data_IF_429838534346
#
_entry.id   IF_429838534346
#
_cell.length_a   1.000
_cell.length_b   1.000
_cell.length_c   1.000
_cell.angle_alpha   90.00
_cell.angle_beta   90.00
_cell.angle_gamma   90.00
#
_symmetry.space_group_name_H-M   'P 1'
#
loop_
_entity.id
_entity.type
_entity.pdbx_description
1 polymer ?
#
# COMPACT_ATOMS: atom_id res chain seq x y z
N UNK A 1 5.81 -27.87 19.09
CA UNK A 1 6.94 -27.17 18.39
C UNK A 1 6.38 -25.69 19.41
N UNK A 2 7.64 -24.73 19.29
CA UNK A 2 7.24 -23.93 20.04
C UNK A 2 6.47 -22.69 18.94
N UNK A 3 5.38 -21.80 19.27
CA UNK A 3 4.82 -20.85 18.40
C UNK A 3 6.03 -20.00 18.07
N UNK A 4 5.63 -19.78 16.42
CA UNK A 4 6.62 -18.79 16.00
C UNK A 4 5.99 -17.81 15.70
N UNK A 5 6.43 -16.30 16.37
CA UNK A 5 5.28 -15.06 15.38
C UNK A 5 6.12 -14.45 14.62
N UNK A 6 5.51 -13.43 13.44
CA UNK A 6 6.28 -12.95 12.71
C UNK A 6 5.52 -11.26 12.53
N UNK A 7 6.46 -10.23 13.14
CA UNK A 7 5.99 -8.56 12.87
C UNK A 7 5.82 -8.45 11.40
N UNK A 8 4.57 -8.38 10.95
CA UNK A 8 4.84 -7.70 9.29
C UNK A 8 3.76 -6.29 9.07
N UNK A 9 4.29 -5.85 7.78
CA UNK A 9 4.27 -4.39 7.77
C UNK A 9 2.75 -4.73 7.19
N UNK A 10 1.61 -3.46 8.02
CA UNK A 10 -0.13 -3.92 7.26
C UNK A 10 -0.01 -2.57 6.46
N UNK A 11 0.10 -1.67 6.62
CA UNK A 11 -0.12 -0.31 5.62
C UNK A 11 1.43 0.31 5.16
N UNK A 12 1.29 0.00 4.19
CA UNK A 12 2.73 0.18 3.05
C UNK A 12 2.44 1.42 2.55
N UNK A 13 3.41 2.68 3.93
CA UNK A 13 3.44 4.25 3.32
C UNK A 13 3.62 4.36 1.62
N UNK A 14 2.45 5.06 0.59
CA UNK A 14 2.60 5.52 -0.28
C UNK A 14 3.82 6.36 -0.59
N UNK A 15 4.61 7.12 0.07
CA UNK A 15 5.56 7.85 0.02
C UNK A 15 6.64 7.71 1.33
N UNK A 16 7.40 6.56 1.28
CA UNK A 16 8.14 6.32 2.03
C UNK A 16 9.50 7.45 2.72
N UNK A 17 9.53 8.31 1.48
CA UNK A 17 10.79 9.48 2.24
C UNK A 17 9.91 10.55 3.29
N UNK A 18 8.76 10.31 3.61
CA UNK A 18 7.90 10.89 4.77
C UNK A 18 7.98 10.07 6.10
N UNK A 19 8.56 9.01 6.00
CA UNK A 19 8.86 8.50 7.41
C UNK A 19 10.06 8.84 7.92
N UNK A 20 9.83 9.44 9.26
CA UNK A 20 10.35 10.16 9.96
C UNK A 20 11.75 9.55 10.68
N UNK A 21 11.28 8.45 10.91
CA UNK A 21 13.06 7.56 11.95
C UNK A 21 13.41 6.48 10.84
N UNK A 22 14.42 6.22 11.30
CA UNK A 22 15.98 5.49 10.45
C UNK A 22 15.19 3.94 10.35
N UNK A 23 14.81 3.52 11.75
CA UNK A 23 14.36 2.23 12.06
C UNK A 23 13.49 1.83 11.35
N UNK A 24 12.23 2.50 11.02
CA UNK A 24 10.70 2.59 10.63
C UNK A 24 11.12 2.43 8.98
N UNK A 25 12.37 3.34 8.32
CA UNK A 25 12.59 2.56 6.81
C UNK A 25 13.59 1.79 6.77
N UNK A 26 14.50 1.12 7.82
CA UNK A 26 14.66 -0.03 7.64
C UNK A 26 13.98 -1.06 7.51
N UNK A 27 13.16 -1.83 8.37
CA UNK A 27 11.98 -2.69 8.89
C UNK A 27 11.24 -2.45 8.07
N UNK A 28 11.07 -1.60 6.72
CA UNK A 28 10.31 -1.59 5.68
C UNK A 28 10.49 -2.06 4.69
N UNK A 29 12.38 -2.18 4.55
CA UNK A 29 13.03 -2.47 3.71
C UNK A 29 12.92 -4.06 3.89
N UNK A 30 13.18 -4.71 4.68
CA UNK A 30 13.48 -5.59 5.21
C UNK A 30 12.42 -6.46 4.87
N UNK A 31 11.13 -5.96 5.14
CA UNK A 31 9.48 -6.26 4.73
C UNK A 31 9.53 -6.59 3.19
N UNK A 32 9.75 -5.58 2.31
CA UNK A 32 9.84 -5.28 1.05
C UNK A 32 11.10 -6.41 0.63
N UNK A 33 11.60 -6.78 1.30
CA UNK A 33 13.28 -7.76 0.71
C UNK A 33 12.33 -9.22 0.71
N UNK A 34 11.76 -9.50 1.73
CA UNK A 34 11.18 -10.17 1.85
C UNK A 34 10.00 -10.53 1.22
N UNK A 35 9.04 -9.93 0.83
CA UNK A 35 8.11 -9.71 -0.33
C UNK A 35 8.80 -10.28 -1.79
N UNK A 36 9.65 -9.34 -2.09
CA UNK A 36 10.68 -9.58 -3.41
C UNK A 36 11.22 -11.06 -3.21
N UNK A 37 11.62 -11.59 -2.60
CA UNK A 37 12.55 -12.83 -2.27
C UNK A 37 11.71 -14.46 -2.03
N UNK A 38 10.32 -13.80 -1.59
CA UNK A 38 9.68 -14.42 -1.61
C UNK A 38 8.37 -14.66 -2.57
N UNK A 39 8.77 -13.91 -3.48
CA UNK A 39 7.59 -13.67 -4.57
C UNK A 39 6.10 -13.11 -4.68
N UNK A 40 6.13 -12.87 -3.59
CA UNK A 40 4.48 -12.06 -2.98
C UNK A 40 4.70 -10.42 -4.02
N UNK A 41 6.01 -9.33 -3.95
CA UNK A 41 6.64 -8.22 -4.78
C UNK A 41 7.26 -9.45 -6.10
N UNK A 42 6.35 -8.86 -7.51
CA UNK A 42 7.13 -9.32 -8.27
C UNK A 42 7.95 -8.09 -9.07
N UNK A 43 9.10 -8.38 -9.71
CA UNK A 43 9.95 -7.68 -9.66
C UNK A 43 10.73 -8.09 -11.41
N UNK A 44 10.94 -6.91 -12.31
CA UNK A 44 11.78 -7.30 -13.62
C UNK A 44 13.09 -7.33 -12.90
N UNK A 45 13.95 -8.41 -13.81
CA UNK A 45 15.28 -8.24 -13.45
C UNK A 45 15.99 -7.05 -13.28
N UNK A 46 15.98 -5.57 -13.99
CA UNK A 46 16.96 -4.63 -14.12
C UNK A 46 16.10 -4.16 -12.51
N UNK A 47 14.80 -4.52 -12.22
CA UNK A 47 14.81 -3.91 -10.68
C UNK A 47 15.25 -4.57 -9.97
N UNK A 48 15.27 -5.93 -9.65
CA UNK A 48 15.65 -6.83 -9.25
C UNK A 48 17.33 -6.51 -8.71
N UNK A 49 18.31 -6.32 -10.24
CA UNK A 49 19.73 -5.71 -9.95
C UNK A 49 19.55 -4.39 -9.07
N UNK A 50 18.70 -3.30 -9.55
CA UNK A 50 18.89 -2.00 -8.74
C UNK A 50 18.55 -2.23 -7.42
N UNK A 51 17.65 -2.83 -7.20
CA UNK A 51 16.63 -2.72 -5.64
C UNK A 51 18.19 -3.89 -4.68
N UNK A 52 18.54 -4.86 -5.52
CA UNK A 52 19.52 -5.76 -5.06
C UNK A 52 20.73 -4.57 -4.80
N UNK A 53 21.45 -3.80 -5.72
CA UNK A 53 22.96 -3.53 -5.36
C UNK A 53 22.43 -1.70 -3.80
N UNK A 54 21.53 -1.51 -3.93
CA UNK A 54 21.15 -0.60 -2.58
C UNK A 54 21.23 -1.35 -1.51
N UNK A 55 20.23 -2.83 -1.50
CA UNK A 55 20.71 -3.59 -0.52
C UNK A 55 21.95 -3.77 -0.16
N UNK A 56 22.85 -3.92 -0.99
CA UNK A 56 24.38 -3.93 -0.53
C UNK A 56 24.88 -3.04 -0.21
N UNK A 57 25.04 -1.61 -0.87
CA UNK A 57 24.97 -0.51 -0.18
C UNK A 57 24.83 -0.77 1.19
N UNK A 58 24.12 -0.39 1.44
CA UNK A 58 23.34 0.06 2.95
C UNK A 58 23.87 -1.51 4.12
N UNK A 59 24.04 -2.52 3.26
CA UNK A 59 24.84 -3.66 4.50
C UNK A 59 26.25 -3.79 4.23
N UNK A 60 26.85 -3.43 3.12
CA UNK A 60 28.34 -3.61 2.84
C UNK A 60 28.64 -2.27 2.77
N UNK A 61 28.42 -1.51 2.61
CA UNK A 61 28.71 -0.44 2.09
C UNK A 61 29.57 0.20 1.29
N UNK A 62 30.32 1.04 0.75
CA UNK A 62 30.91 1.19 -0.64
C UNK A 62 32.04 0.05 -0.92
N UNK A 63 32.06 -0.16 -2.34
CA UNK A 63 32.37 -1.58 -3.20
C UNK A 63 34.27 -0.69 -3.04
N UNK A 64 34.95 -1.64 -2.22
CA UNK A 64 36.14 -1.66 -2.34
C UNK A 64 36.93 -2.85 -2.82
N UNK A 65 37.67 -2.99 -4.18
CA UNK A 65 38.18 -4.03 -4.81
C UNK A 65 39.30 -4.68 -3.97
N UNK A 66 39.66 -3.69 -2.96
CA UNK A 66 40.65 -5.02 -2.23
C UNK A 66 40.23 -6.15 -0.96
N UNK A 67 38.79 -5.34 -0.51
CA UNK A 67 38.18 -6.18 0.12
C UNK A 67 36.77 -7.10 -0.32
N UNK A 68 36.45 -6.66 -1.19
CA UNK A 68 35.14 -7.36 -2.02
C UNK A 68 35.95 -8.02 -3.38
N UNK A 69 35.75 -9.49 -3.28
CA UNK A 69 36.04 -10.32 -4.11
C UNK A 69 34.83 -10.98 -5.02
N UNK A 70 34.90 -11.25 -5.94
CA UNK A 70 33.69 -11.59 -6.90
C UNK A 70 32.45 -12.42 -6.11
N UNK A 71 32.95 -13.10 -5.21
CA UNK A 71 31.84 -14.41 -4.33
C UNK A 71 31.18 -13.13 -3.04
N UNK A 72 31.80 -12.01 -2.80
CA UNK A 72 31.13 -11.66 -1.70
C UNK A 72 29.37 -11.06 -1.82
N UNK A 73 28.47 -11.37 -2.63
CA UNK A 73 27.63 -11.50 -2.54
C UNK A 73 26.87 -13.13 -2.61
N UNK A 74 27.61 -14.13 -1.95
CA UNK A 74 27.19 -15.06 -2.56
C UNK A 74 25.86 -16.14 -1.69
N UNK A 75 25.85 -14.62 -0.30
CA UNK A 75 24.97 -15.21 0.67
C UNK A 75 24.18 -14.39 0.48
N UNK A 76 24.21 -13.15 -0.46
CA UNK A 76 22.91 -12.14 -0.30
C UNK A 76 21.60 -13.16 -1.43
N UNK A 77 20.26 -12.76 -0.92
CA UNK A 77 19.43 -13.01 -1.80
C UNK A 77 18.32 -12.23 -2.24
N UNK A 78 18.41 -11.83 -3.72
CA UNK A 78 17.96 -10.90 -4.40
C UNK A 78 16.72 -10.93 -5.45
N UNK A 79 16.42 -12.21 -5.39
CA UNK A 79 15.19 -12.53 -6.04
C UNK A 79 14.68 -14.31 -5.79
N UNK A 80 13.53 -14.61 -6.15
CA UNK A 80 13.56 -16.03 -5.91
C UNK A 80 14.06 -17.03 -6.60
N UNK A 81 14.03 -16.33 -7.54
CA UNK A 81 15.06 -17.39 -8.55
C UNK A 81 16.45 -16.99 -9.22
N UNK A 82 17.38 -16.75 -8.63
CA UNK A 82 18.64 -15.97 -8.81
C UNK A 82 19.97 -16.28 -9.59
N UNK A 83 20.17 -15.51 -10.55
CA UNK A 83 20.54 -16.29 -11.51
C UNK A 83 22.15 -15.38 -11.55
N UNK A 84 23.26 -16.26 -11.70
CA UNK A 84 24.58 -15.44 -11.91
C UNK A 84 24.66 -14.34 -12.63
N UNK A 85 24.30 -13.94 -13.48
CA UNK A 85 23.81 -12.96 -14.36
C UNK A 85 23.24 -11.47 -13.64
N UNK A 86 22.65 -11.84 -12.72
CA UNK A 86 21.74 -11.10 -11.75
C UNK A 86 22.69 -10.78 -10.66
N UNK A 87 23.69 -11.48 -9.91
CA UNK A 87 24.74 -11.29 -8.75
C UNK A 87 25.49 -10.21 -9.81
N UNK A 88 26.05 -10.45 -10.80
CA UNK A 88 27.22 -9.82 -11.91
C UNK A 88 26.20 -7.95 -11.70
N UNK A 89 25.60 -8.28 -12.44
CA UNK A 89 24.93 -6.83 -12.40
C UNK A 89 24.44 -6.10 -11.23
N UNK A 90 23.75 -6.88 -9.73
CA UNK A 90 24.25 -6.07 -9.03
C UNK A 90 25.23 -5.74 -8.81
N UNK A 91 26.44 -6.37 -8.37
CA UNK A 91 27.67 -5.87 -8.52
C UNK A 91 28.47 -4.92 -9.01
N UNK A 92 28.25 -4.68 -10.15
CA UNK A 92 28.25 -3.10 -11.21
C UNK A 92 27.39 -2.09 -10.92
N UNK A 93 26.15 -2.20 -10.17
CA UNK A 93 25.54 -1.24 -10.09
C UNK A 93 25.93 -0.69 -8.87
N UNK A 94 26.30 -1.76 -7.88
CA UNK A 94 26.90 -1.33 -6.28
C UNK A 94 28.42 -0.61 -6.51
N UNK A 95 28.90 -0.55 -7.63
CA UNK A 95 29.97 0.22 -7.94
C UNK A 95 29.89 1.68 -8.13
N UNK A 96 28.35 1.98 -8.63
CA UNK A 96 28.16 3.57 -9.19
C UNK A 96 27.46 4.44 -7.99
N UNK A 97 27.33 3.38 -6.66
CA UNK A 97 26.45 3.58 -5.19
C UNK A 97 27.91 4.09 -4.32
N UNK A 98 28.68 4.69 -4.21
CA UNK A 98 29.92 5.01 -4.25
C UNK A 98 29.66 6.64 -3.18
N UNK A 99 29.69 6.49 -1.52
CA UNK A 99 29.56 7.71 -0.71
C UNK A 99 28.05 7.65 -0.16
N UNK A 100 27.07 6.80 -0.43
CA UNK A 100 26.26 6.58 0.23
C UNK A 100 26.20 6.04 1.08
N UNK A 101 24.94 6.33 2.27
CA UNK A 101 25.35 6.04 3.72
C UNK A 101 24.22 4.90 3.24
N UNK A 102 24.51 4.24 4.68
CA UNK A 102 23.07 2.94 4.35
C UNK A 102 21.88 3.50 4.74
N UNK A 103 21.88 4.35 5.50
CA UNK A 103 20.34 5.51 5.34
C UNK A 103 19.48 5.83 4.02
N UNK A 104 20.82 6.49 3.44
CA UNK A 104 20.15 6.56 2.15
C UNK A 104 19.73 5.73 0.92
N UNK A 105 20.72 4.57 0.99
CA UNK A 105 20.56 3.33 -0.09
C UNK A 105 19.25 2.69 0.61
N UNK A 106 19.01 2.90 1.63
CA UNK A 106 17.75 1.83 1.99
C UNK A 106 16.50 3.23 2.07
N UNK A 107 17.11 4.60 1.81
CA UNK A 107 15.75 5.47 1.29
C UNK A 107 15.51 5.49 -0.31
N UNK A 108 16.91 5.18 -1.06
CA UNK A 108 16.37 5.31 -2.49
C UNK A 108 15.80 3.81 -3.03
N UNK A 109 16.24 2.25 -2.26
CA UNK A 109 15.64 1.45 -2.36
C UNK A 109 13.95 1.27 -2.54
N UNK A 110 13.64 1.96 -1.13
CA UNK A 110 12.22 2.29 -0.66
C UNK A 110 11.78 3.49 -2.07
N UNK A 111 12.15 4.17 -2.71
CA UNK A 111 11.99 5.22 -3.92
C UNK A 111 11.38 4.16 -5.02
N UNK A 112 12.45 3.09 -5.50
CA UNK A 112 12.28 2.25 -6.27
C UNK A 112 11.11 1.51 -6.05
N UNK A 113 11.35 0.76 -4.93
CA UNK A 113 10.00 -0.46 -4.67
C UNK A 113 8.80 0.53 -4.64
N UNK A 114 9.02 1.53 -4.42
CA UNK A 114 7.22 1.85 -4.78
C UNK A 114 6.71 2.50 -5.51
N UNK A 115 7.26 1.89 -6.96
CA UNK A 115 6.73 2.14 -7.67
C UNK A 115 6.21 0.96 -8.45
N UNK A 116 6.79 -0.39 -8.26
CA UNK A 116 6.36 -1.59 -8.53
C UNK A 116 4.78 -1.83 -8.16
N UNK A 117 4.12 -2.27 -8.88
CA UNK A 117 2.71 -1.84 -9.29
C UNK A 117 1.85 -2.75 -8.44
N UNK A 118 2.61 -3.70 -7.47
CA UNK A 118 2.18 -4.68 -6.14
C UNK A 118 2.82 -4.18 -5.00
N UNK A 119 3.39 -3.10 -4.88
CA UNK A 119 3.77 -2.74 -3.85
C UNK A 119 2.84 -2.47 -2.78
N UNK A 120 2.54 -2.93 -1.82
CA UNK A 120 1.87 -2.91 -0.48
C UNK A 120 0.41 -3.06 -0.88
N UNK A 121 0.12 -3.88 -2.04
CA UNK A 121 -1.50 -4.12 -2.00
C UNK A 121 -1.01 -5.75 -1.85
N UNK A 122 -2.63 -6.13 -0.48
CA UNK A 122 -2.83 -7.60 -0.22
C UNK A 122 -3.99 -7.93 -1.28
N UNK A 123 -3.73 -8.56 -1.69
CA UNK A 123 -4.00 -9.92 -2.66
C UNK A 123 -5.42 -10.54 -2.01
N UNK A 124 -6.23 -10.83 -2.27
CA UNK A 124 -7.86 -11.97 -2.26
C UNK A 124 -8.27 -12.45 -3.22
N UNK A 125 -8.37 -13.71 -3.34
CA UNK A 125 -9.09 -14.43 -4.27
C UNK A 125 -10.69 -13.81 -4.33
N UNK A 126 -11.09 -13.75 -5.43
CA UNK A 126 -12.56 -13.38 -5.67
C UNK A 126 -13.08 -14.01 -6.98
N UNK A 127 -14.40 -14.02 -7.08
CA UNK A 127 -14.95 -14.16 -8.46
C UNK A 127 -16.03 -12.58 -8.39
N UNK A 128 -16.03 -12.06 -9.80
CA UNK A 128 -16.55 -11.22 -10.08
C UNK A 128 -18.26 -11.75 -10.62
N UNK A 129 -18.87 -10.72 -10.88
CA UNK A 129 -20.83 -11.36 -11.03
C UNK A 129 -20.78 -12.57 -12.29
N UNK A 130 -19.78 -12.74 -13.26
CA UNK A 130 -19.96 -13.39 -14.01
C UNK A 130 -19.57 -15.17 -13.86
N UNK A 131 -18.62 -14.96 -12.52
CA UNK A 131 -18.33 -15.75 -11.83
C UNK A 131 -16.75 -16.35 -12.53
N UNK A 132 -16.01 -15.28 -13.01
CA UNK A 132 -14.97 -14.99 -13.55
C UNK A 132 -13.66 -15.06 -12.36
N UNK A 133 -12.66 -16.04 -12.32
CA UNK A 133 -11.38 -15.89 -11.13
C UNK A 133 -11.13 -14.02 -11.75
N UNK A 134 -10.75 -13.96 -10.04
CA UNK A 134 -10.05 -12.40 -10.35
C UNK A 134 -9.63 -12.22 -8.56
N UNK A 135 -8.12 -11.17 -8.92
CA UNK A 135 -7.82 -11.05 -7.48
C UNK A 135 -8.01 -9.83 -6.96
N UNK A 136 -9.07 -9.65 -5.70
CA UNK A 136 -9.40 -7.96 -5.19
C UNK A 136 -7.98 -8.13 -3.99
N UNK A 137 -6.84 -5.99 -5.03
CA UNK A 137 -6.19 -6.24 -3.93
C UNK A 137 -6.67 -4.78 -3.18
N UNK A 138 -6.01 -5.14 -2.27
CA UNK A 138 -6.31 -3.49 -0.82
C UNK A 138 -4.82 -2.28 -0.96
N UNK A 139 -4.78 -1.33 -1.28
CA UNK A 139 -3.78 -1.02 -1.09
C UNK A 139 -3.80 0.61 -0.81
N UNK A 140 -3.15 1.83 -0.40
CA UNK A 140 -3.08 2.85 0.30
C UNK A 140 -4.27 4.25 -0.53
N UNK A 141 -4.21 3.62 -2.20
CA UNK A 141 -4.94 4.32 -2.92
C UNK A 141 -6.23 4.09 -3.28
N UNK A 142 -6.60 2.63 -2.83
CA UNK A 142 -7.90 2.06 -3.04
C UNK A 142 -7.91 0.53 -3.19
N UNK A 143 -9.11 0.00 -3.67
CA UNK A 143 -9.19 -1.25 -3.92
C UNK A 143 -9.23 -1.59 -5.63
N UNK A 144 -8.20 -2.53 -5.99
CA UNK A 144 -8.11 -3.04 -7.48
C UNK A 144 -8.42 -4.50 -7.52
N UNK A 145 -8.94 -4.30 -8.68
CA UNK A 145 -8.84 -5.86 -9.59
C UNK A 145 -8.10 -5.88 -10.39
N UNK A 146 -7.71 -7.48 -10.44
CA UNK A 146 -6.41 -7.64 -11.31
C UNK A 146 -6.91 -9.28 -12.07
N UNK A 147 -7.16 -9.32 -13.20
CA UNK A 147 -7.44 -11.04 -14.00
C UNK A 147 -5.92 -11.07 -14.39
N UNK A 148 -5.79 -12.60 -14.01
CA UNK A 148 -4.39 -12.90 -15.20
C UNK A 148 -3.10 -12.30 -14.57
N UNK A 149 -2.88 -11.69 -13.52
CA UNK A 149 -2.06 -10.11 -13.19
C UNK A 149 -1.96 -9.34 -14.17
N UNK A 150 -3.05 -8.79 -14.60
CA UNK A 150 -3.46 -7.74 -15.12
C UNK A 150 -3.87 -6.84 -14.72
N UNK A 151 -4.05 -5.78 -13.81
CA UNK A 151 -4.75 -4.40 -13.14
C UNK A 151 -6.01 -4.48 -14.44
N UNK A 152 -7.30 -4.60 -14.35
CA UNK A 152 -8.34 -4.29 -15.05
C UNK A 152 -9.51 -3.12 -14.33
N UNK A 153 -9.20 -2.88 -13.39
CA UNK A 153 -9.87 -1.99 -12.75
C UNK A 153 -9.48 -1.32 -11.27
N UNK A 154 -9.95 0.00 -11.24
CA UNK A 154 -9.38 0.37 -9.62
C UNK A 154 -10.69 1.76 -9.25
N UNK A 155 -10.65 1.09 -7.76
CA UNK A 155 -11.93 2.24 -7.41
C UNK A 155 -11.07 2.71 -6.25
N UNK A 156 -10.57 4.29 -6.10
CA UNK A 156 -10.01 4.91 -5.22
C UNK A 156 -10.64 5.24 -4.15
N UNK A 157 -10.23 5.02 -2.80
CA UNK A 157 -11.16 5.58 -1.63
C UNK A 157 -12.10 6.64 -1.55
N UNK A 158 -11.83 7.55 -1.92
CA UNK A 158 -13.05 8.80 -2.18
C UNK A 158 -14.31 8.36 -3.09
N UNK A 159 -14.31 7.49 -3.82
CA UNK A 159 -14.73 7.08 -4.72
C UNK A 159 -16.38 5.76 -3.87
N UNK A 160 -15.56 5.24 -2.93
CA UNK A 160 -16.27 4.46 -2.23
C UNK A 160 -17.56 4.69 -1.24
N UNK A 161 -18.34 4.67 -1.14
CA UNK A 161 -19.22 5.13 -0.83
C UNK A 161 -19.55 4.05 0.76
N UNK A 162 -19.91 3.05 0.48
CA UNK A 162 -19.94 1.98 0.95
C UNK A 162 -19.30 0.76 1.24
N UNK A 163 -18.57 -0.13 2.36
CA UNK A 163 -18.08 -1.07 1.89
C UNK A 163 -19.09 -2.13 2.99
N UNK A 164 -19.63 -3.09 2.18
CA UNK A 164 -20.23 -4.15 3.05
C UNK A 164 -20.15 -5.37 2.73
N UNK A 165 -20.42 -6.61 3.48
CA UNK A 165 -20.05 -7.90 3.05
C UNK A 165 -21.63 -8.73 3.89
N UNK A 166 -22.26 -9.45 2.63
CA UNK A 166 -22.95 -10.69 3.63
C UNK A 166 -23.04 -12.01 2.73
N UNK A 167 -22.65 -12.95 4.24
CA UNK A 167 -22.57 -14.21 3.26
C UNK A 167 -20.95 -14.53 3.13
N UNK A 168 -21.27 -14.89 1.94
CA UNK A 168 -19.70 -15.18 1.36
C UNK A 168 -19.42 -13.90 -0.07
N UNK A 169 -20.48 -12.86 0.16
CA UNK A 169 -20.28 -11.85 -0.97
C UNK A 169 -19.82 -10.67 -0.15
N UNK A 170 -19.08 -10.05 -1.07
CA UNK A 170 -18.27 -8.51 -0.61
C UNK A 170 -18.87 -7.76 -1.20
N UNK A 171 -18.75 -6.46 -0.97
CA UNK A 171 -20.08 -5.56 -1.89
C UNK A 171 -19.19 -4.08 -1.52
N UNK A 172 -18.95 -3.61 -2.93
CA UNK A 172 -18.80 -1.83 -2.88
C UNK A 172 -19.79 -0.89 -3.11
N UNK A 173 -20.57 0.04 -2.51
CA UNK A 173 -21.00 0.89 -3.46
C UNK A 173 -20.30 2.29 -3.45
N UNK A 174 -20.90 2.60 -5.07
CA UNK A 174 -19.61 3.91 -5.57
C UNK A 174 -20.51 4.70 -5.81
N UNK A 175 -19.89 5.85 -5.65
CA UNK A 175 -20.38 6.82 -6.28
C UNK A 175 -20.26 7.50 -7.64
N UNK A 176 -22.07 7.68 -7.92
CA UNK A 176 -22.26 8.17 -9.13
C UNK A 176 -20.92 9.08 -9.85
N UNK A 177 -20.46 8.65 -11.66
CA UNK A 177 -19.70 9.53 -12.25
C UNK A 177 -20.54 11.02 -12.87
N UNK A 178 -19.55 11.79 -13.78
CA UNK A 178 -20.07 12.61 -14.01
C UNK A 178 -21.73 12.96 -14.67
N UNK A 179 -21.63 11.63 -15.33
CA UNK A 179 -22.54 11.55 -15.94
C UNK A 179 -24.08 10.43 -16.03
N UNK A 180 -23.29 10.13 -14.68
CA UNK A 180 -24.61 9.07 -14.21
C UNK A 180 -25.20 9.85 -12.91
N UNK A 181 -26.63 9.08 -13.20
CA UNK A 181 -27.62 10.03 -12.19
C UNK A 181 -27.67 8.72 -10.31
N UNK A 182 -27.40 7.71 -10.74
CA UNK A 182 -27.60 6.95 -9.46
C UNK A 182 -25.93 6.09 -8.91
N UNK A 183 -26.03 5.82 -7.37
CA UNK A 183 -24.97 4.90 -7.14
C UNK A 183 -24.87 3.57 -7.71
N UNK A 184 -23.95 2.50 -8.04
CA UNK A 184 -23.56 1.85 -8.81
C UNK A 184 -23.07 1.27 -7.30
N UNK A 185 -23.21 -0.62 -7.02
CA UNK A 185 -22.93 -1.46 -6.34
C UNK A 185 -22.52 -2.64 -6.89
N UNK A 186 -21.06 -2.82 -6.56
CA UNK A 186 -19.98 -3.95 -7.36
C UNK A 186 -20.62 -4.88 -6.62
N UNK A 187 -20.82 -6.23 -6.43
CA UNK A 187 -20.54 -7.43 -5.77
C UNK A 187 -19.19 -8.57 -6.45
N UNK A 188 -18.75 -9.14 -5.45
CA UNK A 188 -17.61 -9.96 -5.92
C UNK A 188 -17.75 -11.12 -4.75
N UNK A 189 -17.68 -12.36 -5.23
CA UNK A 189 -17.90 -13.10 -4.32
C UNK A 189 -16.67 -14.11 -4.14
N UNK A 190 -16.29 -14.40 -2.93
CA UNK A 190 -15.34 -14.79 -1.67
C UNK A 190 -15.49 -16.24 -1.47
N UNK A 191 -14.56 -17.23 -1.43
CA UNK A 191 -14.48 -18.75 -1.29
C UNK A 191 -15.71 -19.12 0.13
N UNK A 192 -15.81 -18.06 0.95
CA UNK A 192 -16.57 -18.33 2.73
C UNK A 192 -16.71 -17.07 2.62
N UNK A 193 -17.62 -17.44 3.90
CA UNK A 193 -18.15 -15.97 4.99
C UNK A 193 -16.76 -15.17 5.80
N UNK A 194 -16.11 -16.24 6.27
CA UNK A 194 -14.44 -15.77 6.59
C UNK A 194 -13.34 -14.60 5.69
N UNK A 195 -13.92 -15.18 4.86
CA UNK A 195 -13.03 -14.48 3.80
C UNK A 195 -13.20 -12.95 3.37
N UNK A 196 -14.95 -12.97 3.15
CA UNK A 196 -15.42 -11.77 2.59
C UNK A 196 -15.21 -11.29 3.91
N UNK A 197 -15.99 -11.42 5.20
CA UNK A 197 -15.51 -10.57 6.76
C UNK A 197 -14.17 -10.42 6.76
N UNK A 198 -12.69 -10.71 6.27
CA UNK A 198 -11.60 -10.58 6.37
C UNK A 198 -11.44 -9.82 5.35
N UNK A 199 -11.48 -9.87 4.20
CA UNK A 199 -11.51 -8.68 3.10
C UNK A 199 -12.04 -7.44 3.95
N UNK A 200 -13.84 -7.30 3.61
CA UNK A 200 -14.04 -6.57 4.45
C UNK A 200 -13.72 -5.66 5.67
N UNK A 201 -12.84 -6.34 6.81
CA UNK A 201 -12.39 -5.39 7.60
C UNK A 201 -10.91 -5.25 6.94
N UNK A 202 -10.23 -5.71 6.43
CA UNK A 202 -9.08 -5.03 5.50
C UNK A 202 -9.21 -3.20 4.84
N UNK A 203 -10.21 -3.90 3.92
CA UNK A 203 -10.68 -2.54 3.06
C UNK A 203 -10.83 -1.61 4.35
N UNK A 204 -12.06 -1.45 5.44
CA UNK A 204 -12.09 -0.65 6.32
C UNK A 204 -11.10 -0.22 7.07
N UNK A 205 -10.00 -1.05 7.32
CA UNK A 205 -8.70 -0.19 7.99
C UNK A 205 -7.98 0.47 7.07
N UNK A 206 -7.55 0.29 5.88
CA UNK A 206 -7.31 0.76 4.66
C UNK A 206 -7.99 2.58 4.71
N UNK A 207 -9.16 1.80 4.38
CA UNK A 207 -9.80 3.01 4.20
C UNK A 207 -9.99 4.32 5.29
N UNK A 208 -9.94 3.48 6.53
CA UNK A 208 -10.12 4.82 7.81
C UNK A 208 -8.36 4.98 7.50
N UNK A 209 -7.35 4.60 7.57
CA UNK A 209 -5.93 4.52 7.69
C UNK A 209 -5.60 5.48 7.02
N UNK A 210 -5.88 5.73 5.48
CA UNK A 210 -5.14 6.56 4.24
C UNK A 210 -5.79 7.18 3.55
N UNK A 211 -7.20 7.74 4.34
CA UNK A 211 -8.32 8.74 3.66
C UNK A 211 -8.06 9.39 4.88
N UNK A 212 -9.13 8.32 6.17
CA UNK A 212 -9.59 10.01 7.23
C UNK A 212 -8.54 10.64 7.31
N UNK A 213 -8.57 11.91 8.31
CA UNK A 213 -7.98 12.50 9.01
C UNK A 213 -7.88 12.11 10.70
N UNK A 214 -9.10 11.51 11.50
CA UNK A 214 -9.12 10.74 12.23
C UNK A 214 -10.20 9.84 11.91
N UNK A 215 -10.20 8.63 13.14
CA UNK A 215 -11.01 7.90 13.17
C UNK A 215 -12.08 8.27 13.64
N UNK A 216 -13.03 7.43 12.86
CA UNK A 216 -14.68 7.99 13.48
C UNK A 216 -15.06 7.31 14.85
N UNK A 217 -15.73 9.07 15.52
CA UNK A 217 -15.25 8.67 16.91
C UNK A 217 -16.84 7.39 17.43
N UNK A 218 -16.75 7.17 18.64
CA UNK A 218 -17.58 6.37 19.23
C UNK A 218 -18.66 6.65 19.27
N UNK A 219 -19.62 6.39 18.86
CA UNK A 219 -20.99 6.81 19.69
C UNK A 219 -20.83 6.14 20.38
N UNK A 220 -21.30 7.07 21.54
CA UNK A 220 -21.91 6.70 22.87
C UNK A 220 -23.54 6.93 22.94
N UNK A 221 -24.10 5.28 22.56
CA UNK A 221 -25.59 5.63 22.35
C UNK A 221 -25.91 4.98 23.92
N UNK A 222 -26.18 5.85 24.99
CA UNK A 222 -27.18 5.67 26.22
C UNK A 222 -26.28 4.46 26.95
N UNK A 223 -26.76 4.33 28.18
CA UNK A 223 -26.00 3.74 29.60
C UNK A 223 -25.39 2.25 29.04
N UNK A 224 -25.86 1.89 28.04
CA UNK A 224 -26.16 0.09 27.65
C UNK A 224 -25.06 -0.30 27.03
N UNK A 225 -23.99 -0.92 27.07
CA UNK A 225 -22.99 -1.19 25.88
C UNK A 225 -24.09 -1.88 24.79
N UNK A 226 -23.81 -1.44 23.61
CA UNK A 226 -23.99 -2.46 22.53
C UNK A 226 -23.14 -3.83 22.19
N UNK A 227 -24.84 -4.33 22.60
CA UNK A 227 -24.19 -5.92 22.12
C UNK A 227 -24.44 -6.21 20.50
N UNK A 228 -23.18 -6.55 19.89
CA UNK A 228 -22.73 -6.46 18.94
C UNK A 228 -22.04 -5.64 17.96
N UNK A 229 -21.07 -5.16 18.96
CA UNK A 229 -19.71 -4.11 18.17
C UNK A 229 -19.73 -3.93 16.88
N UNK A 230 -20.07 -3.54 15.91
CA UNK A 230 -19.13 -4.17 14.33
C UNK A 230 -17.78 -3.45 14.66
N UNK A 231 -16.72 -3.84 14.18
CA UNK A 231 -15.53 -3.78 14.08
C UNK A 231 -15.56 -2.17 13.53
N UNK A 232 -14.45 -1.37 14.18
CA UNK A 232 -14.18 0.09 13.83
C UNK A 232 -12.86 0.25 13.82
N UNK A 233 -12.49 0.65 13.04
CA UNK A 233 -10.89 0.96 13.44
C UNK A 233 -10.13 1.86 14.06
N UNK A 234 -9.52 1.88 15.22
CA UNK A 234 -9.01 2.44 16.63
C UNK A 234 -7.54 3.13 16.78
N UNK A 235 -7.08 2.44 15.68
CA UNK A 235 -5.87 3.60 15.59
C UNK A 235 -5.38 4.52 15.25
N UNK A 236 -3.89 5.31 14.99
CA UNK A 236 -3.99 6.34 14.37
C UNK A 236 -4.10 5.95 12.61
N UNK A 237 -4.64 7.38 12.25
CA UNK A 237 -4.86 7.44 10.60
C UNK A 237 -3.47 7.64 10.15
N UNK A 238 -3.03 7.72 8.84
CA UNK A 238 -1.73 8.33 8.51
C UNK A 238 -1.76 9.66 8.46
N UNK A 239 -2.64 10.74 8.40
CA UNK A 239 -2.85 11.84 8.20
C UNK A 239 -2.24 12.58 10.21
N UNK A 240 -2.51 11.60 11.28
CA UNK A 240 -2.48 11.70 12.72
C UNK A 240 -0.89 11.69 12.49
N UNK A 241 -0.34 10.30 12.05
CA UNK A 241 0.85 10.12 12.47
C UNK A 241 1.87 10.91 11.88
N UNK A 242 1.89 11.41 10.42
CA UNK A 242 2.76 12.60 10.15
C UNK A 242 2.52 13.63 10.92
N UNK A 243 1.44 14.44 11.54
CA UNK A 243 1.16 15.50 12.28
C UNK A 243 2.40 15.59 14.12
N UNK A 244 1.73 14.02 14.16
CA UNK A 244 2.06 13.91 15.78
C UNK A 244 3.92 13.85 15.98
N UNK A 245 4.17 14.78 16.35
CA UNK A 245 5.91 14.75 16.78
C UNK A 245 5.97 13.57 17.70
N UNK A 246 7.15 12.73 16.85
CA UNK A 246 7.71 11.76 17.72
C UNK A 246 8.74 12.55 19.08
N UNK A 247 8.34 12.27 20.39
CA UNK A 247 9.44 12.41 21.48
C UNK A 247 10.30 11.94 22.01
N UNK A 248 10.16 10.94 21.62
CA UNK A 248 11.21 10.31 21.87
C UNK A 248 11.99 9.74 21.14
N UNK A 249 13.75 9.73 21.72
CA UNK A 249 14.74 9.43 21.03
C UNK A 249 14.53 8.48 20.51
N UNK A 250 15.44 8.73 19.13
CA UNK A 250 15.54 7.87 17.67
C UNK A 250 15.93 6.26 18.68
N UNK A 251 15.34 5.27 18.57
CA UNK A 251 16.33 4.25 19.17
C UNK A 251 17.37 3.90 18.21
N UNK A 252 18.59 3.31 18.98
CA UNK A 252 19.64 2.62 18.46
C UNK A 252 19.52 1.67 18.19
N UNK A 253 19.56 1.05 16.83
CA UNK A 253 19.71 -0.12 16.35
C UNK A 253 20.55 -0.39 15.22
N UNK A 254 21.50 -1.56 15.30
CA UNK A 254 22.30 -2.41 14.53
C UNK A 254 21.43 -3.15 13.28
N UNK A 255 21.65 -3.14 11.70
CA UNK A 255 21.20 -3.41 10.15
C UNK A 255 22.25 -5.06 10.71
N UNK A 256 21.21 -5.63 10.25
CA UNK A 256 21.69 -7.32 10.08
C UNK A 256 22.23 -7.21 8.81
N UNK A 257 23.23 -7.85 8.69
CA UNK A 257 23.66 -8.55 7.47
C UNK A 257 22.64 -9.51 7.06
N UNK A 258 22.74 -9.73 6.03
CA UNK A 258 22.16 -10.85 5.14
C UNK A 258 22.63 -12.06 5.10
N UNK A 259 23.84 -12.49 5.07
CA UNK A 259 24.60 -13.66 5.36
C UNK A 259 24.55 -14.17 7.15
N UNK A 260 24.11 -13.68 7.87
CA UNK A 260 23.88 -14.15 9.08
C UNK A 260 22.66 -14.32 9.72
N UNK A 261 22.20 -16.08 9.57
CA UNK A 261 20.90 -16.66 9.77
C UNK A 261 20.77 -15.61 11.55
N UNK A 262 19.79 -14.62 11.57
CA UNK A 262 19.18 -14.00 13.00
C UNK A 262 18.86 -15.74 13.96
N UNK A 263 20.02 -16.13 14.74
CA UNK A 263 19.65 -16.87 15.56
C UNK A 263 18.57 -16.24 16.66
N UNK A 264 18.02 -16.76 17.62
CA UNK A 264 17.10 -16.15 18.34
C UNK A 264 18.05 -15.62 19.56
N UNK A 265 19.19 -15.83 20.02
CA UNK A 265 20.47 -15.13 20.36
C UNK A 265 20.78 -13.77 20.08
N UNK A 266 20.51 -13.52 18.77
CA UNK A 266 20.96 -11.73 18.35
C UNK A 266 19.08 -11.32 18.83
N UNK A 267 18.16 -11.74 19.67
CA UNK A 267 16.56 -10.75 19.98
C UNK A 267 17.29 -10.77 21.45
N UNK A 268 18.20 -11.78 22.37
CA UNK A 268 18.35 -11.46 23.75
C UNK A 268 19.41 -10.46 24.00
N UNK A 269 20.44 -9.69 23.23
CA UNK A 269 21.42 -8.18 22.99
C UNK A 269 20.59 -7.31 22.91
N UNK A 270 18.90 -6.89 23.19
CA UNK A 270 18.15 -5.96 23.17
C UNK A 270 17.67 -5.61 24.20
N UNK A 271 17.99 -6.35 24.96
CA UNK A 271 17.80 -5.90 26.71
C UNK A 271 18.54 -6.42 27.64
N UNK A 272 20.58 -5.88 27.62
CA UNK A 272 21.24 -6.36 28.07
C UNK A 272 21.84 -5.11 28.19
N UNK A 273 21.90 -4.43 29.45
CA UNK A 273 22.73 -3.06 29.98
C UNK A 273 24.14 -3.53 29.70
N UNK A 274 24.90 -2.42 29.03
CA UNK A 274 26.24 -2.15 28.79
C UNK A 274 26.70 -1.61 30.10
N UNK A 275 27.53 -2.85 31.03
CA UNK A 275 28.46 -2.32 32.11
C UNK A 275 29.82 -2.43 31.30
N UNK A 276 31.01 -1.52 30.96
CA UNK A 276 32.14 -1.28 31.16
C UNK A 276 32.79 -0.35 29.99
N UNK A 277 33.27 0.83 30.53
CA UNK A 277 34.14 1.79 30.25
C UNK A 277 35.57 1.21 29.42
N UNK A 278 35.53 1.89 28.18
CA UNK A 278 36.59 2.08 27.83
C UNK A 278 36.65 3.63 26.78
N UNK A 279 37.06 4.66 26.80
CA UNK A 279 37.29 5.62 25.92
C UNK A 279 37.83 5.78 24.64
N UNK A 280 37.11 6.47 23.76
CA UNK A 280 37.80 7.38 22.86
C UNK A 280 36.63 8.06 22.05
N UNK A 281 37.39 9.37 21.89
CA UNK A 281 36.85 10.54 21.47
C UNK A 281 36.12 10.41 20.35
N UNK A 282 34.87 10.88 20.18
CA UNK A 282 33.38 11.45 19.52
C UNK A 282 34.42 12.20 18.03
N UNK A 283 34.95 11.52 16.59
CA UNK A 283 34.99 12.93 15.51
C UNK A 283 33.83 13.33 15.20
N UNK A 284 33.76 14.75 15.34
CA UNK A 284 32.80 15.61 15.17
C UNK A 284 32.57 15.59 13.44
N UNK A 285 31.64 14.96 13.21
CA UNK A 285 30.72 14.96 12.07
C UNK A 285 29.75 16.05 11.91
N UNK A 286 30.25 17.04 11.00
CA UNK A 286 29.33 18.37 10.66
C UNK A 286 27.71 17.69 9.70
N UNK A 287 27.06 17.69 10.84
CA UNK A 287 25.29 17.60 10.27
C UNK A 287 25.11 18.81 9.48
N UNK A 288 24.75 18.61 7.94
CA UNK A 288 24.63 19.37 7.21
C UNK A 288 22.89 19.47 7.44
N UNK A 289 22.46 20.72 8.30
CA UNK A 289 20.83 21.13 8.14
C UNK A 289 20.56 21.17 6.79
N UNK A 290 19.58 20.79 6.19
CA UNK A 290 18.85 20.99 5.06
C UNK A 290 17.57 21.86 5.79
N UNK A 291 17.45 22.96 5.12
CA UNK A 291 16.21 23.69 5.05
C UNK A 291 15.25 23.27 4.11
N UNK A 292 14.23 22.70 4.31
CA UNK A 292 13.14 22.45 3.17
C UNK A 292 12.86 24.03 2.40
N UNK A 293 12.95 24.06 1.22
CA UNK A 293 12.54 25.52 0.68
C UNK A 293 11.16 24.75 0.83
N UNK A 294 10.53 26.03 0.86
CA UNK A 294 8.48 26.24 1.02
C UNK A 294 8.37 25.87 0.11
N UNK A 295 7.68 24.79 -0.57
CA UNK A 295 6.72 24.84 -2.00
C UNK A 295 5.56 25.40 -1.40
N UNK A 296 4.92 26.31 -2.30
CA UNK A 296 3.85 26.95 -1.83
C UNK A 296 2.86 26.02 -2.33
N UNK A 297 1.88 25.85 -0.85
CA UNK A 297 0.51 24.65 -1.15
C UNK A 297 -0.58 25.52 -2.15
N UNK A 298 -0.12 23.82 -3.24
CA UNK A 298 -1.42 24.74 -4.05
C UNK A 298 -3.19 24.61 -2.82
N UNK A 299 -3.61 25.33 -3.24
CA UNK A 299 -5.23 25.61 -1.79
C UNK A 299 -5.77 24.14 -2.72
N UNK A 300 -6.42 23.40 -1.84
CA UNK A 300 -7.35 22.71 -1.60
C UNK A 300 -8.38 23.27 -1.61
N UNK A 301 -9.15 23.77 -2.61
CA UNK A 301 -10.66 24.42 -2.53
C UNK A 301 -11.26 23.42 -1.69
N UNK A 302 -11.67 23.12 -0.46
CA UNK A 302 -12.76 22.16 0.34
C UNK A 302 -13.97 22.81 -0.12
N UNK A 303 -15.21 22.60 -1.14
CA UNK A 303 -16.13 22.74 -1.43
C UNK A 303 -17.26 22.13 -0.15
N UNK A 304 -17.22 22.27 1.13
CA UNK A 304 -18.38 21.71 1.77
C UNK A 304 -19.54 22.26 1.09
N UNK A 305 -20.41 21.27 0.66
CA UNK A 305 -21.97 22.25 0.66
C UNK A 305 -22.62 22.06 2.33
N UNK A 306 -22.87 23.00 2.43
CA UNK A 306 -23.45 23.97 3.34
C UNK A 306 -25.51 23.18 3.25
N UNK A 307 -25.56 22.79 4.82
CA UNK A 307 -26.97 22.57 4.17
C UNK A 307 -28.38 22.93 4.09
N UNK A 308 -28.69 22.98 3.06
CA UNK A 308 -30.15 23.08 2.08
C UNK A 308 -31.09 23.16 3.94
N UNK A 309 -31.40 24.75 3.78
CA UNK A 309 -33.37 24.57 4.66
C UNK A 309 -34.14 24.02 3.76
N UNK A 310 -35.19 22.76 4.33
CA UNK A 310 -36.32 22.79 3.61
C UNK A 310 -37.10 23.86 3.83
N UNK A 311 -37.42 24.26 2.53
CA UNK A 311 -38.72 25.63 2.48
C UNK A 311 -39.84 24.85 2.15
N UNK A 312 -40.91 24.12 3.10
CA UNK A 312 -42.20 23.81 2.44
C UNK A 312 -42.79 24.83 1.84
N UNK A 313 -42.80 24.74 0.88
CA UNK A 313 -44.08 25.24 -0.06
C UNK A 313 -45.09 23.97 -0.24
N UNK A 314 -46.37 24.54 0.18
CA UNK A 314 -47.77 24.36 -0.46
C UNK A 314 -48.10 24.20 -1.69
N UNK A 315 -48.36 23.47 -2.52
CA UNK A 315 -49.33 23.97 -3.65
C UNK A 315 -50.52 22.49 -3.96
N UNK A 316 -51.37 23.56 -4.08
CA UNK A 316 -52.55 23.63 -4.81
C UNK A 316 -52.78 22.85 -5.61
N UNK A 317 -53.27 21.68 -6.32
CA UNK A 317 -53.78 20.73 -7.24
C UNK A 317 -54.58 21.38 -8.36
N UNK A 318 -54.18 21.32 -9.53
CA UNK A 318 -55.06 21.93 -10.35
C UNK A 318 -54.96 20.68 -11.65
N UNK A 319 -55.83 20.09 -11.52
CA UNK A 319 -56.03 19.09 -13.22
C UNK A 319 -56.50 19.58 -14.54
N UNK A 320 -55.50 19.22 -15.37
CA UNK A 320 -56.49 19.01 -16.71
C UNK A 320 -55.74 18.12 -17.59
N UNK A 321 -56.67 17.15 -17.80
CA UNK A 321 -56.62 16.27 -18.88
C UNK A 321 -55.92 16.59 -20.43
N UNK A 322 -55.30 15.58 -21.22
CA UNK A 322 -55.15 15.95 -22.69
C UNK A 322 -54.86 14.27 -23.37
N UNK A 323 -55.65 13.52 -24.22
CA UNK A 323 -55.58 12.36 -24.57
C UNK A 323 -54.87 12.65 -26.28
N UNK A 324 -53.71 11.91 -27.05
CA UNK A 324 -53.72 11.34 -27.85
C UNK A 324 -52.67 11.22 -28.47
N UNK A 325 -52.20 9.99 -28.76
CA UNK A 325 -52.02 9.08 -30.05
C UNK A 325 -50.91 9.12 -30.88
N UNK A 326 -50.13 8.35 -30.99
CA UNK A 326 -50.02 6.94 -31.62
C UNK A 326 -49.10 7.41 -33.08
N UNK A 327 -48.22 6.33 -33.64
CA UNK A 327 -47.85 5.68 -34.33
C UNK A 327 -46.56 6.26 -35.02
N UNK A 328 -45.80 4.97 -34.90
CA UNK A 328 -45.58 3.84 -35.89
C UNK A 328 -44.31 4.33 -36.62
N UNK A 329 -43.40 2.92 -37.15
CA UNK A 329 -43.24 2.82 -37.82
C UNK A 329 -41.71 2.81 -38.23
N UNK A 330 -40.65 2.25 -38.67
CA UNK A 330 -40.18 1.08 -39.13
C UNK A 330 -38.45 1.48 -39.42
N UNK A 331 -38.12 0.24 -39.35
CA UNK A 331 -37.38 -1.06 -40.29
C UNK A 331 -36.04 -0.25 -41.00
N UNK A 332 -34.80 -1.09 -41.13
CA UNK A 332 -34.37 -1.64 -42.17
C UNK A 332 -32.84 -1.22 -42.05
N UNK A 333 -32.04 -2.19 -42.35
CA UNK A 333 -31.07 -3.20 -42.69
C UNK A 333 -29.96 -2.64 -43.20
N UNK A 334 -29.09 -3.36 -42.59
CA UNK A 334 -28.34 -4.72 -42.91
C UNK A 334 -27.09 -4.01 -43.94
N UNK A 335 -25.65 -4.67 -44.15
CA UNK A 335 -25.33 -5.22 -44.63
C UNK A 335 -23.47 -4.92 -44.20
N UNK A 336 -22.67 -5.68 -44.41
CA UNK A 336 -21.86 -7.01 -44.21
C UNK A 336 -20.60 -6.91 -44.79
N UNK A 337 -20.18 -7.90 -44.12
CA UNK A 337 -18.48 -8.51 -44.84
C UNK A 337 -17.48 -7.71 -45.00
N UNK A 338 -16.03 -8.48 -44.67
CA UNK A 338 -15.42 -9.23 -45.29
C UNK A 338 -13.95 -8.52 -44.78
N UNK A 339 -13.36 -9.94 -44.80
CA UNK A 339 -13.09 -10.84 -44.89
C UNK A 339 -11.00 -10.34 -45.71
N UNK A 340 -10.62 -11.19 -44.92
CA UNK A 340 -9.29 -11.38 -45.60
C UNK A 340 -7.70 -10.91 -44.56
N UNK A 341 -6.77 -11.68 -43.80
CA UNK A 341 -5.93 -12.28 -44.22
C UNK A 341 -4.59 -12.32 -44.90
N UNK A 342 -3.76 -13.14 -43.69
CA UNK A 342 -2.45 -13.32 -44.45
C UNK A 342 -1.57 -12.27 -44.33
N UNK A 343 -0.43 -12.39 -43.70
CA UNK A 343 1.11 -12.24 -43.69
C UNK A 343 1.82 -12.03 -42.55
#
# INVERSE_FOLDING_TARGET
EPWKFSFEVKFYPPDPAQLHEDITRYQLCLQIRNDIVTGRLPCSFVTHALLGSYLVQSEVGDYDIQEHDKTYLKDFKFAPNQTPELIEKVMDLHKTHKGQTPAEAELHYLENAKKLAMYGVDLHPAKDSEGVDIMLGVCSSGLLVHRDRLRINRFAWPKILKISYKRHNFYIKIRPGEFEQYESTIGFKLSNHRAAKKLWKVCVEHHTFFRLMSPDPVKKVGLLPQLGSRFRYSGRTHYETKKIPIERQPPQFERSLSGRRLTSRSMDALGGSPVGSYGSEPSKRHTMSYEPEIIPDMEHIDQRPSPIKKQKDKLTRKTSIGTTSASSISSLEEESDAECAEK
#
